data_IF_225105944089
#
_entry.id   IF_225105944089
#
_cell.length_a   1.000
_cell.length_b   1.000
_cell.length_c   1.000
_cell.angle_alpha   90.00
_cell.angle_beta   90.00
_cell.angle_gamma   90.00
#
_symmetry.space_group_name_H-M   'P 1'
#
loop_
_entity.id
_entity.type
_entity.pdbx_description
1 polymer ?
#
# COMPACT_ATOMS: atom_id res chain seq x y z
N UNK A 1 6.57 -6.22 17.90
CA UNK A 1 7.58 -5.09 17.10
C UNK A 1 6.19 -4.78 15.45
N UNK A 2 5.62 -3.43 15.87
CA UNK A 2 4.77 -2.84 15.01
C UNK A 2 5.19 -1.52 14.34
N UNK A 3 6.33 -1.27 14.07
CA UNK A 3 7.16 -0.46 13.25
C UNK A 3 6.74 0.08 12.01
N UNK A 4 6.90 -1.34 11.05
CA UNK A 4 6.53 -1.22 10.21
C UNK A 4 5.19 -1.03 9.45
N UNK A 5 3.77 -0.88 10.45
CA UNK A 5 2.53 -0.53 9.92
C UNK A 5 2.63 0.68 10.23
N UNK A 6 3.40 1.35 11.02
CA UNK A 6 3.35 2.90 11.77
C UNK A 6 4.01 3.29 10.33
N UNK A 7 5.24 2.74 9.96
CA UNK A 7 6.15 3.16 8.79
C UNK A 7 5.02 3.55 7.29
N UNK A 8 4.39 2.23 7.21
CA UNK A 8 3.70 2.35 6.11
C UNK A 8 2.77 2.49 5.77
N UNK A 9 1.78 3.61 7.45
CA UNK A 9 0.69 4.29 7.62
C UNK A 9 0.92 5.99 7.21
N UNK A 10 2.53 6.11 7.87
CA UNK A 10 3.05 7.18 7.31
C UNK A 10 3.26 7.64 5.85
N UNK A 11 3.57 6.53 5.15
CA UNK A 11 3.90 6.21 3.78
C UNK A 11 2.85 6.17 2.47
N UNK A 12 1.72 6.02 3.30
CA UNK A 12 0.26 6.02 2.57
C UNK A 12 -0.12 7.83 3.00
N UNK A 13 -0.04 8.02 3.85
CA UNK A 13 -0.26 9.32 4.49
C UNK A 13 0.19 10.24 3.47
N UNK A 14 1.73 10.28 2.85
CA UNK A 14 2.56 10.89 2.19
C UNK A 14 2.24 10.80 0.79
N UNK A 15 1.23 9.74 0.27
CA UNK A 15 0.91 9.37 -1.02
C UNK A 15 -0.52 9.49 -1.36
N UNK A 16 -1.18 10.38 -0.19
CA UNK A 16 -2.71 10.81 -0.20
C UNK A 16 -3.37 10.27 0.34
N UNK A 17 -3.17 9.22 1.13
CA UNK A 17 -4.20 8.76 2.29
C UNK A 17 -4.61 9.45 2.99
N UNK A 18 -5.93 9.36 3.62
CA UNK A 18 -6.40 9.93 5.13
C UNK A 18 -5.77 9.17 6.05
N UNK A 19 -5.11 9.78 7.21
CA UNK A 19 -4.23 9.14 8.32
C UNK A 19 -5.22 8.54 9.16
N UNK A 20 -6.70 8.82 9.32
CA UNK A 20 -7.31 8.11 9.93
C UNK A 20 -7.97 6.69 9.00
N UNK A 21 -8.00 6.63 8.00
CA UNK A 21 -7.78 5.12 7.24
C UNK A 21 -6.76 4.65 7.24
N UNK A 22 -5.42 5.23 7.13
CA UNK A 22 -3.47 4.68 7.03
C UNK A 22 -3.50 3.58 8.20
N UNK A 23 -4.21 3.66 8.91
CA UNK A 23 -3.36 2.93 9.86
C UNK A 23 -4.38 1.26 9.16
N UNK A 24 -5.71 1.22 9.00
CA UNK A 24 -6.50 0.17 8.58
C UNK A 24 -5.56 -0.21 7.59
N UNK A 25 -5.57 0.76 6.39
CA UNK A 25 -4.84 0.41 5.32
C UNK A 25 -3.61 -0.22 5.22
N UNK A 26 -2.66 -0.38 6.37
CA UNK A 26 -1.47 -0.33 6.35
C UNK A 26 -1.31 -1.76 6.62
N UNK A 27 -2.11 -2.58 7.67
CA UNK A 27 -2.62 -4.07 7.99
C UNK A 27 -3.28 -4.27 6.60
N UNK A 28 -4.10 -4.10 5.91
CA UNK A 28 -4.46 -4.23 4.69
C UNK A 28 -3.35 -4.66 3.61
N UNK A 29 -2.21 -3.36 3.45
CA UNK A 29 -1.04 -3.59 2.06
C UNK A 29 -0.42 -4.92 2.90
N UNK A 30 -0.16 -4.84 4.31
CA UNK A 30 1.41 -5.81 4.25
C UNK A 30 0.96 -7.22 4.43
N UNK A 31 -0.56 -7.22 4.65
CA UNK A 31 -1.25 -9.06 4.45
C UNK A 31 -1.29 -9.14 2.97
N UNK A 32 -1.64 -7.89 1.65
CA UNK A 32 -1.69 -8.23 0.91
C UNK A 32 -0.09 -8.57 0.49
N UNK A 33 0.73 -7.44 0.43
CA UNK A 33 2.36 -7.73 0.22
C UNK A 33 2.64 -9.06 0.55
N UNK A 34 2.88 -9.98 1.70
CA UNK A 34 3.09 -10.98 2.21
C UNK A 34 2.36 -12.55 1.22
N UNK A 35 1.33 -12.08 1.04
CA UNK A 35 0.24 -13.26 -0.27
C UNK A 35 1.44 -12.71 -1.53
N UNK A 36 0.48 -11.60 -1.85
CA UNK A 36 1.77 -10.88 -3.40
C UNK A 36 3.19 -11.78 -3.87
N UNK A 37 3.98 -11.17 -2.65
CA UNK A 37 5.13 -12.02 -2.30
C UNK A 37 5.32 -13.53 -2.73
N UNK A 38 4.37 -14.36 -1.98
CA UNK A 38 4.59 -15.58 -2.24
C UNK A 38 4.00 -15.91 -3.42
N UNK A 39 3.51 -15.64 -3.77
CA UNK A 39 2.33 -16.41 -5.48
C UNK A 39 3.12 -15.76 -6.29
N UNK A 40 3.88 -14.25 -6.39
CA UNK A 40 4.78 -14.20 -7.38
C UNK A 40 6.36 -14.19 -6.98
N UNK A 41 6.63 -15.04 -6.02
CA UNK A 41 7.64 -15.22 -5.71
C UNK A 41 9.18 -14.26 -5.50
N UNK A 42 8.14 -13.07 -5.24
CA UNK A 42 9.11 -11.52 -4.89
C UNK A 42 8.98 -11.24 -3.59
N UNK A 43 10.12 -10.51 -3.52
CA UNK A 43 10.57 -9.71 -2.15
C UNK A 43 9.41 -9.13 -1.63
N UNK A 44 8.91 -9.29 -0.45
CA UNK A 44 7.67 -8.73 0.38
C UNK A 44 8.36 -6.90 -0.05
N UNK A 45 9.38 -6.18 -0.12
CA UNK A 45 9.33 -5.02 -0.38
C UNK A 45 8.99 -4.55 -1.72
N UNK A 46 9.63 -5.59 -2.51
CA UNK A 46 9.01 -5.61 -3.90
C UNK A 46 7.38 -4.94 -4.34
N UNK A 47 6.84 -6.51 -3.60
CA UNK A 47 5.63 -6.02 -3.51
C UNK A 47 4.63 -5.11 -2.83
N UNK A 48 5.19 -4.50 -1.57
CA UNK A 48 4.53 -3.76 -1.17
C UNK A 48 4.84 -2.25 -1.56
N UNK A 49 5.96 -2.12 -2.57
CA UNK A 49 6.27 -1.01 -3.57
C UNK A 49 5.58 -1.27 -4.38
N UNK A 50 5.00 -2.10 -4.98
CA UNK A 50 3.99 -2.04 -6.24
C UNK A 50 2.85 -1.68 -5.82
N UNK A 51 2.86 -2.21 -4.17
CA UNK A 51 0.98 -2.30 -3.86
C UNK A 51 0.91 -0.13 -3.43
N UNK A 52 2.30 -0.30 -3.22
CA UNK A 52 2.18 1.50 -2.48
C UNK A 52 2.10 2.54 -4.24
N UNK A 53 2.60 2.29 -5.10
CA UNK A 53 2.29 2.80 -6.08
C UNK A 53 1.21 2.42 -6.95
N UNK A 54 0.03 1.12 -6.51
CA UNK A 54 -1.07 1.04 -7.18
C UNK A 54 -2.02 1.88 -6.53
N UNK A 55 -2.06 2.17 -5.27
CA UNK A 55 -2.21 2.76 -4.24
C UNK A 55 -2.18 4.11 -4.28
N UNK A 56 -0.95 4.93 -4.79
CA UNK A 56 -0.72 6.19 -5.19
C UNK A 56 -1.24 6.58 -6.53
N UNK A 57 -1.32 5.59 -7.00
CA UNK A 57 -2.39 5.80 -8.46
C UNK A 57 -3.85 6.14 -8.26
N UNK A 58 -4.51 5.15 -7.22
CA UNK A 58 -5.36 5.52 -7.30
C UNK A 58 -6.74 6.64 -5.88
N UNK A 59 -5.39 7.33 -5.75
CA UNK A 59 -5.57 8.51 -5.03
C UNK A 59 -5.18 9.43 -5.42
N UNK A 60 -3.94 9.52 -6.53
CA UNK A 60 -3.51 10.74 -7.50
C UNK A 60 -4.12 10.72 -8.83
N UNK A 61 -4.67 9.89 -9.06
CA UNK A 61 -5.81 9.45 -10.35
C UNK A 61 -6.88 10.57 -10.33
N UNK A 62 -7.40 11.69 -10.31
CA UNK A 62 -8.83 12.26 -10.79
C UNK A 62 -9.17 11.42 -12.56
N UNK A 63 -9.92 10.45 -12.85
CA UNK A 63 -9.78 9.70 -14.18
C UNK A 63 -8.57 8.90 -14.48
N UNK A 64 -9.26 7.41 -14.09
CA UNK A 64 -9.14 6.20 -14.82
C UNK A 64 -10.74 6.73 -15.61
N UNK A 65 -10.97 7.12 -16.80
CA UNK A 65 -12.33 7.46 -17.48
C UNK A 65 -12.14 5.61 -18.01
N UNK A 66 -13.54 4.91 -17.71
CA UNK A 66 -14.31 4.08 -18.38
C UNK A 66 -13.53 2.89 -19.90
N UNK A 67 -13.85 1.88 -19.41
CA UNK A 67 -14.14 0.95 -20.34
C UNK A 67 -15.00 -0.25 -20.32
#
# INVERSE_FOLDING_TARGET
>A
MNADLAQLSQALVAVGCPPEKAGEMAAQLDKRARQLSAERNQSYEQALAHLLTLMSQGWAAPQARKN
#
